data_IF_478826499145
#
_entry.id   IF_478826499145
#
_cell.length_a   1.000
_cell.length_b   1.000
_cell.length_c   1.000
_cell.angle_alpha   90.00
_cell.angle_beta   90.00
_cell.angle_gamma   90.00
#
_symmetry.space_group_name_H-M   'P 1'
#
loop_
_entity.id
_entity.type
_entity.pdbx_description
1 polymer ?
#
# COMPACT_ATOMS: atom_id res chain seq x y z
N UNK A 1 -3.57 -12.77 -5.29
CA UNK A 1 -3.15 -11.74 -6.05
C UNK A 1 -1.23 -11.71 -6.06
N UNK A 2 -1.47 -11.75 -7.87
CA UNK A 2 -0.40 -12.15 -8.56
C UNK A 2 -0.24 -10.84 -9.26
N UNK A 3 0.93 -9.47 -9.35
CA UNK A 3 1.01 -8.85 -10.40
C UNK A 3 1.94 -9.33 -11.47
N UNK A 4 0.90 -9.39 -12.49
CA UNK A 4 1.13 -10.17 -13.96
C UNK A 4 0.79 -9.44 -15.01
N UNK A 5 1.65 -8.28 -16.01
CA UNK A 5 1.01 -7.48 -16.69
C UNK A 5 1.00 -5.79 -16.23
N UNK A 6 1.43 -5.62 -15.17
CA UNK A 6 1.29 -4.49 -14.51
C UNK A 6 0.44 -3.83 -14.17
N UNK A 7 -0.68 -5.04 -13.63
CA UNK A 7 -1.67 -4.78 -12.93
C UNK A 7 -2.12 -5.35 -11.66
N UNK A 8 -2.59 -5.14 -10.73
CA UNK A 8 -3.12 -5.38 -9.06
C UNK A 8 -4.06 -6.82 -9.90
N UNK A 9 -4.03 -7.87 -9.47
CA UNK A 9 -5.61 -8.58 -9.79
C UNK A 9 -5.93 -9.45 -8.90
N UNK A 10 -7.60 -9.66 -8.15
CA UNK A 10 -8.48 -9.40 -7.28
C UNK A 10 -9.01 -10.91 -8.13
N UNK A 11 -8.59 -12.41 -6.97
CA UNK A 11 -9.59 -13.68 -7.44
C UNK A 11 -10.24 -14.06 -6.17
N UNK A 12 -11.47 -14.68 -6.31
CA UNK A 12 -12.67 -15.26 -5.79
C UNK A 12 -11.22 -16.32 -4.90
N UNK A 13 -11.78 -16.19 -3.51
CA UNK A 13 -10.78 -17.30 -3.17
C UNK A 13 -11.49 -18.91 -2.88
N UNK A 14 -12.54 -18.81 -3.61
CA UNK A 14 -13.31 -20.06 -3.15
C UNK A 14 -13.39 -20.80 -4.80
N UNK A 15 -13.77 -19.99 -5.91
CA UNK A 15 -13.45 -20.35 -6.96
C UNK A 15 -12.43 -20.32 -8.05
N UNK A 16 -11.40 -18.85 -7.46
CA UNK A 16 -10.20 -18.60 -8.21
C UNK A 16 -10.62 -17.83 -9.69
N UNK A 17 -12.00 -17.42 -10.03
CA UNK A 17 -12.85 -16.53 -11.14
C UNK A 17 -11.52 -14.74 -10.62
N UNK A 18 -11.90 -14.23 -11.50
CA UNK A 18 -11.01 -12.70 -11.11
C UNK A 18 -11.86 -12.06 -11.34
N UNK A 19 -12.09 -11.74 -9.85
CA UNK A 19 -13.19 -10.95 -8.94
C UNK A 19 -12.99 -9.51 -9.71
N UNK A 20 -11.92 -8.78 -10.22
CA UNK A 20 -11.37 -7.49 -10.33
C UNK A 20 -10.17 -7.18 -10.91
N UNK A 21 -9.75 -6.24 -11.53
CA UNK A 21 -8.39 -5.61 -12.00
C UNK A 21 -8.36 -4.47 -11.91
N UNK A 22 -7.52 -3.61 -11.66
CA UNK A 22 -6.95 -2.43 -11.60
C UNK A 22 -6.97 -1.79 -13.03
N UNK A 23 -7.38 -0.57 -12.82
CA UNK A 23 -7.32 0.14 -14.16
C UNK A 23 -5.79 0.85 -14.40
N UNK A 24 -4.83 0.98 -13.15
CA UNK A 24 -3.82 1.52 -14.04
C UNK A 24 -2.80 -0.18 -14.24
N UNK A 25 -1.93 0.18 -15.28
CA UNK A 25 -1.51 -0.98 -16.33
C UNK A 25 -0.02 -0.75 -16.12
N UNK A 26 0.56 -0.18 -15.45
CA UNK A 26 2.28 0.07 -15.58
C UNK A 26 3.15 0.13 -13.97
N UNK A 27 1.81 -0.96 -13.09
CA UNK A 27 2.18 -1.61 -11.84
C UNK A 27 3.52 -2.15 -11.56
N UNK A 28 4.31 -1.41 -10.82
CA UNK A 28 5.70 -2.02 -10.97
C UNK A 28 6.32 -2.67 -9.08
N UNK A 29 4.78 -2.93 -8.60
CA UNK A 29 5.30 -3.37 -7.35
C UNK A 29 5.63 -4.90 -7.40
N UNK A 30 6.28 -5.08 -6.42
CA UNK A 30 6.49 -6.45 -6.00
C UNK A 30 6.37 -6.55 -4.66
N UNK A 31 6.24 -5.94 -3.42
CA UNK A 31 5.81 -6.15 -1.92
C UNK A 31 3.86 -5.58 -2.08
N UNK A 32 3.36 -6.22 -1.34
CA UNK A 32 2.10 -6.04 -1.12
C UNK A 32 1.76 -6.05 0.80
N UNK A 33 1.12 -5.21 0.87
CA UNK A 33 0.70 -5.00 2.38
C UNK A 33 -0.96 -4.92 2.62
N UNK A 34 -1.37 -5.47 3.50
CA UNK A 34 -3.10 -5.34 4.02
C UNK A 34 -2.85 -5.07 5.20
N UNK A 35 -4.01 -3.45 5.68
CA UNK A 35 -4.10 -3.15 6.48
C UNK A 35 -4.64 -1.55 6.46
N UNK A 36 -5.71 -1.30 7.27
CA UNK A 36 -6.32 -0.12 8.05
C UNK A 36 -5.50 0.63 8.03
N UNK A 37 -4.83 1.44 6.78
CA UNK A 37 -3.60 2.81 7.10
C UNK A 37 -4.41 3.90 6.76
N UNK A 38 -5.71 4.48 6.43
CA UNK A 38 -6.20 5.93 6.61
C UNK A 38 -7.01 5.77 7.68
N UNK A 39 -7.82 4.92 8.35
CA UNK A 39 -8.44 5.25 9.45
C UNK A 39 -9.68 5.28 9.81
N UNK A 40 -10.62 4.18 8.15
CA UNK A 40 -11.75 4.42 7.80
C UNK A 40 -12.71 3.13 8.23
N UNK A 41 -12.04 2.36 9.15
CA UNK A 41 -12.29 0.63 9.29
C UNK A 41 -12.51 -0.25 8.57
N UNK A 42 -11.85 -0.14 7.36
CA UNK A 42 -11.98 -1.17 6.18
C UNK A 42 -10.47 -1.21 6.07
N UNK A 43 -9.92 -2.06 5.57
CA UNK A 43 -8.33 -2.65 5.27
C UNK A 43 -7.69 -1.60 3.77
N UNK A 44 -6.89 -1.89 3.59
CA UNK A 44 -6.37 -1.29 1.96
C UNK A 44 -4.86 -2.30 1.97
N UNK A 45 -5.05 -2.37 0.68
CA UNK A 45 -3.87 -2.52 -0.64
C UNK A 45 -2.84 -1.35 -0.65
N UNK A 46 -1.77 -2.49 -0.01
CA UNK A 46 -0.59 -0.70 -0.21
C UNK A 46 0.09 -1.43 -1.05
N UNK A 47 0.79 -1.11 -2.08
CA UNK A 47 1.72 -1.56 -2.89
C UNK A 47 2.81 -0.68 -2.94
N UNK A 48 4.12 -1.01 -3.09
CA UNK A 48 5.23 -0.90 -2.57
C UNK A 48 5.73 -0.07 -3.63
N UNK A 49 5.69 0.57 -5.02
CA UNK A 49 5.33 1.18 -6.28
C UNK A 49 4.71 2.43 -5.43
N UNK A 50 4.04 2.74 -4.34
CA UNK A 50 3.43 4.31 -3.95
C UNK A 50 2.32 4.10 -4.19
N UNK A 51 1.16 2.94 -4.73
CA UNK A 51 -0.12 3.03 -4.80
C UNK A 51 -0.87 2.31 -3.90
N UNK A 52 -2.00 3.07 -3.38
CA UNK A 52 -3.08 2.63 -2.03
C UNK A 52 -4.34 2.53 -2.67
N UNK A 53 -4.94 1.03 -1.98
CA UNK A 53 -6.62 0.69 -2.99
C UNK A 53 -7.17 0.31 -1.66
N UNK A 54 -8.48 0.65 -1.88
CA UNK A 54 -9.49 0.16 -0.42
C UNK A 54 -9.63 -1.08 -1.07
N UNK A 55 -9.72 -2.51 0.12
CA UNK A 55 -9.48 -3.59 -0.42
C UNK A 55 -11.05 -4.51 -0.59
N UNK A 56 -11.68 -3.54 -0.09
CA UNK A 56 -13.67 -3.85 -0.23
C UNK A 56 -14.05 -3.61 -1.20
N UNK A 57 -13.69 -2.10 -2.03
CA UNK A 57 -14.20 -1.61 -3.11
C UNK A 57 -13.48 -1.48 -4.40
N UNK A 58 -11.67 -1.79 -4.24
CA UNK A 58 -10.58 -1.75 -5.06
C UNK A 58 -10.66 -0.53 -5.61
N UNK A 59 -11.14 0.46 -5.02
CA UNK A 59 -10.90 1.88 -6.13
C UNK A 59 -9.92 2.42 -5.01
N UNK A 60 -8.85 3.15 -6.49
CA UNK A 60 -7.75 3.64 -6.08
C UNK A 60 -7.81 5.39 -4.94
N UNK A 61 -7.59 4.81 -3.73
CA UNK A 61 -7.54 6.21 -2.92
C UNK A 61 -6.46 7.16 -2.62
N UNK A 62 -5.12 6.69 -3.07
CA UNK A 62 -3.87 7.62 -2.94
C UNK A 62 -2.73 7.15 -4.01
N UNK A 63 -2.46 7.73 -4.74
CA UNK A 63 -0.76 7.64 -5.31
C UNK A 63 -0.18 8.06 -4.93
N UNK A 64 1.22 7.89 -4.06
CA UNK A 64 2.13 8.65 -3.54
C UNK A 64 2.60 9.33 -4.83
N UNK A 65 3.38 10.04 -4.76
CA UNK A 65 4.20 10.72 -5.93
C UNK A 65 6.20 10.05 -5.84
N UNK A 66 5.85 9.32 -4.90
CA UNK A 66 7.45 8.64 -4.50
C UNK A 66 7.26 6.88 -4.02
N UNK A 67 7.60 6.08 -4.54
CA UNK A 67 7.46 4.54 -3.93
C UNK A 67 7.72 4.85 -1.94
N UNK A 68 7.37 3.78 -1.88
CA UNK A 68 7.42 3.33 -0.14
C UNK A 68 8.79 2.28 0.10
N UNK A 69 9.29 2.13 -0.91
CA UNK A 69 10.44 1.23 -0.48
C UNK A 69 10.29 -0.38 -1.24
N UNK A 70 11.92 -0.55 -0.88
CA UNK A 70 12.26 -2.13 -1.51
C UNK A 70 11.34 -3.03 -0.67
N UNK A 71 11.38 -3.01 0.66
CA UNK A 71 11.12 -3.56 1.22
C UNK A 71 9.83 -3.25 2.54
N UNK A 72 8.53 -3.23 2.68
CA UNK A 72 7.71 -2.73 3.99
C UNK A 72 7.00 -3.24 4.93
N UNK A 73 6.61 -2.87 5.99
CA UNK A 73 5.71 -3.20 7.22
C UNK A 73 4.80 -2.26 7.40
N UNK A 74 4.04 -2.66 8.27
CA UNK A 74 2.69 -1.71 8.52
C UNK A 74 3.48 -1.48 10.19
N UNK A 75 3.25 -0.29 11.07
CA UNK A 75 3.29 -0.24 12.48
C UNK A 75 2.92 0.83 12.61
N UNK A 76 2.00 1.07 13.79
CA UNK A 76 1.71 2.41 14.91
C UNK A 76 2.77 3.30 15.19
N UNK A 77 3.34 4.06 15.11
CA UNK A 77 4.50 4.50 15.66
C UNK A 77 4.18 6.02 16.59
N UNK A 78 2.79 6.51 16.56
CA UNK A 78 2.87 7.63 16.70
C UNK A 78 1.72 7.70 18.05
N UNK A 79 0.96 5.91 18.25
CA UNK A 79 -0.13 5.74 18.91
C UNK A 79 -1.64 6.79 18.65
N UNK A 80 -1.78 6.53 17.30
CA UNK A 80 -3.28 7.45 17.11
C UNK A 80 -4.66 6.49 16.90
N UNK A 81 -3.25 4.85 16.62
CA UNK A 81 -4.24 3.73 16.31
C UNK A 81 -4.81 3.53 14.31
N UNK A 82 -3.59 4.20 13.78
CA UNK A 82 -3.55 4.28 12.22
C UNK A 82 -2.09 3.72 12.07
N UNK A 83 -1.79 2.43 11.49
CA UNK A 83 -0.67 2.00 10.83
C UNK A 83 0.22 2.75 9.99
N UNK A 84 1.44 3.33 10.26
CA UNK A 84 2.37 3.83 9.27
C UNK A 84 2.89 2.75 8.63
N UNK A 85 3.24 2.75 7.20
CA UNK A 85 4.15 2.44 6.36
C UNK A 85 5.79 2.81 6.50
N UNK A 86 6.22 1.67 7.05
CA UNK A 86 7.48 1.72 7.19
C UNK A 86 8.48 0.97 6.26
N UNK A 87 9.16 1.61 5.12
CA UNK A 87 9.66 1.34 3.45
C UNK A 87 11.33 1.29 4.22
N UNK A 88 11.72 0.27 3.13
CA UNK A 88 13.10 0.20 3.34
C UNK A 88 13.80 0.55 2.22
N UNK A 89 15.39 1.35 2.13
CA UNK A 89 15.44 1.68 1.26
C UNK A 89 17.07 1.38 0.71
N UNK A 90 17.53 0.93 0.13
CA UNK A 90 18.54 0.34 -0.49
C UNK A 90 19.20 -0.38 0.37
N UNK A 91 18.61 -1.09 1.15
CA UNK A 91 19.50 -2.20 2.19
C UNK A 91 20.01 -1.01 3.38
N UNK A 92 19.50 0.42 3.53
CA UNK A 92 20.72 0.98 4.00
C UNK A 92 19.67 2.14 5.07
N UNK A 93 18.49 2.95 4.61
CA UNK A 93 17.66 3.03 6.19
C UNK A 93 16.01 3.33 5.70
N UNK A 94 15.53 4.03 6.70
CA UNK A 94 13.92 3.05 6.81
C UNK A 94 13.24 5.20 6.63
N UNK A 95 12.23 4.81 5.93
CA UNK A 95 11.34 6.02 5.59
C UNK A 95 10.18 5.57 6.10
N UNK A 96 9.07 6.58 6.71
CA UNK A 96 8.07 6.58 7.30
C UNK A 96 6.56 7.04 6.08
N UNK A 97 5.70 6.81 6.10
CA UNK A 97 4.74 7.10 5.34
C UNK A 97 3.74 7.55 6.23
N UNK A 98 2.84 8.20 6.37
CA UNK A 98 1.27 8.66 6.85
C UNK A 98 0.59 8.53 5.57
N UNK A 99 -0.25 7.46 5.99
CA UNK A 99 -1.13 7.40 4.94
C UNK A 99 -2.07 7.87 4.38
N UNK A 100 -2.88 8.32 5.70
CA UNK A 100 -4.28 9.28 6.53
C UNK A 100 -4.23 10.73 5.99
N UNK A 101 -2.95 10.94 6.37
CA UNK A 101 -1.89 12.77 6.01
C UNK A 101 -1.20 12.32 4.73
N UNK A 102 -1.63 11.11 3.79
CA UNK A 102 -0.97 11.47 2.27
C UNK A 102 0.57 11.81 2.31
N UNK A 103 1.42 11.69 3.03
CA UNK A 103 2.83 12.55 3.10
C UNK A 103 3.66 11.03 3.91
N UNK A 104 5.52 11.75 3.67
CA UNK A 104 6.21 10.73 4.63
C UNK A 104 6.52 11.71 5.50
N UNK A 105 6.68 11.04 6.76
CA UNK A 105 6.39 11.49 8.18
C UNK A 105 8.34 12.12 8.34
N UNK A 106 8.59 12.81 8.32
CA UNK A 106 9.62 13.65 8.07
C UNK A 106 9.88 13.84 9.61
N UNK A 107 11.16 13.26 10.22
CA UNK A 107 11.69 13.23 11.41
C UNK A 107 12.43 14.81 12.00
N UNK A 108 11.45 16.22 12.27
CA UNK A 108 11.81 16.79 11.69
C UNK A 108 11.78 17.89 13.23
N UNK A 109 13.09 17.79 13.93
CA UNK A 109 13.46 18.53 15.14
C UNK A 109 12.03 18.71 16.44
#
# INVERSE_FOLDING_TARGET
MFCADGRLVVYDGRDQYEQWRSDQTDLTAHQILIGDVDGDDEDEIVLNDGYVFDARFFDLEWQSPEPFGERMGLLDLDEDQIPEVIGEFQGRYLRIFDIDLRREKSLGR
#
